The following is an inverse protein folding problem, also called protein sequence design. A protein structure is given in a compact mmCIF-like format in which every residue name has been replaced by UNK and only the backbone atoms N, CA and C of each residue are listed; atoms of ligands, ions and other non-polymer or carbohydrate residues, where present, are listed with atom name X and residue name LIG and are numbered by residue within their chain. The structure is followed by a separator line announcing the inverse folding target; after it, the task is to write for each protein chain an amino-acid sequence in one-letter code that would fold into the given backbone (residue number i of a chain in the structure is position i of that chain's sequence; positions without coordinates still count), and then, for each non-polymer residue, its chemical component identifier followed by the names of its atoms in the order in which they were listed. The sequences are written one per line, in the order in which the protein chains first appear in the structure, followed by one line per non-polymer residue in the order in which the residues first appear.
data_IF_812850495238
#
_entry.id   IF_812850495238
#
_cell.length_a   1.000
_cell.length_b   1.000
_cell.length_c   1.000
_cell.angle_alpha   90.00
_cell.angle_beta   90.00
_cell.angle_gamma   90.00
#
_symmetry.space_group_name_H-M   'P 1'
#
loop_
_entity.id
_entity.type
_entity.pdbx_description
1 polymer ?
#
# COMPACT_ATOMS: atom_id res chain seq x y z
N UNK A 1 -8.87 -16.82 2.54
CA UNK A 1 -8.24 -17.28 3.56
C UNK A 1 -6.77 -17.57 2.07
N UNK A 2 -7.51 -18.27 1.10
CA UNK A 2 -6.14 -18.91 -0.10
C UNK A 2 -5.31 -18.07 -0.64
N UNK A 3 -5.38 -16.71 -0.54
CA UNK A 3 -4.44 -15.84 -1.15
C UNK A 3 -3.47 -14.81 0.42
N UNK A 4 -3.89 -15.29 1.71
CA UNK A 4 -3.19 -14.58 2.49
C UNK A 4 -1.56 -15.77 2.73
N UNK A 5 -0.36 -14.86 2.60
CA UNK A 5 0.74 -15.15 2.01
C UNK A 5 1.63 -15.70 3.20
N UNK A 6 0.87 -16.11 4.42
CA UNK A 6 1.92 -16.96 5.94
C UNK A 6 0.50 -17.39 6.62
N UNK A 7 0.87 -18.16 7.63
CA UNK A 7 0.49 -18.79 8.61
C UNK A 7 -0.07 -18.18 9.51
N UNK A 8 0.78 -17.30 9.88
CA UNK A 8 0.39 -16.34 10.95
C UNK A 8 -0.18 -14.85 10.35
N UNK A 9 -0.90 -14.16 11.10
CA UNK A 9 -1.66 -12.56 10.83
C UNK A 9 -1.58 -11.85 12.31
N UNK A 10 -2.08 -10.54 12.12
CA UNK A 10 -1.87 -9.47 13.06
C UNK A 10 -3.42 -9.21 13.12
N UNK A 11 -4.20 -8.92 14.29
CA UNK A 11 -5.28 -7.89 14.39
C UNK A 11 -5.06 -7.06 15.38
N UNK A 12 -5.58 -6.00 14.59
CA UNK A 12 -5.60 -4.66 15.01
C UNK A 12 -6.98 -3.59 15.24
N UNK A 13 -6.61 -3.21 16.36
CA UNK A 13 -8.48 -2.83 16.86
C UNK A 13 -8.82 -1.51 15.52
N UNK A 14 -10.28 -1.63 15.46
CA UNK A 14 -10.96 -0.71 14.74
C UNK A 14 -10.43 -1.20 13.28
N UNK A 15 -10.74 -0.12 11.82
CA UNK A 15 -10.54 -0.20 11.09
C UNK A 15 -9.76 0.61 10.16
N UNK A 16 -8.81 0.59 10.66
CA UNK A 16 -7.15 1.06 10.40
C UNK A 16 -6.64 1.00 8.91
N UNK A 17 -6.87 0.66 7.76
CA UNK A 17 -6.61 0.12 6.76
C UNK A 17 -6.23 1.31 5.85
N UNK A 18 -6.78 2.14 6.24
CA UNK A 18 -6.71 3.14 5.37
C UNK A 18 -5.00 3.98 5.99
N UNK A 19 -4.88 3.57 7.04
CA UNK A 19 -3.72 4.49 8.12
C UNK A 19 -2.10 3.38 7.43
N UNK A 20 -2.72 2.08 7.43
CA UNK A 20 -1.44 1.28 7.02
C UNK A 20 -1.63 1.07 5.50
N UNK A 21 -2.26 2.09 4.79
CA UNK A 21 -1.91 2.01 3.09
C UNK A 21 -1.05 3.61 3.19
N UNK A 22 -1.88 4.49 3.66
CA UNK A 22 -0.50 6.07 4.15
C UNK A 22 0.35 5.30 4.76
N UNK A 23 0.93 4.70 5.66
CA UNK A 23 1.97 4.26 5.99
C UNK A 23 3.19 3.56 5.29
N UNK A 24 2.34 2.68 4.22
CA UNK A 24 3.13 1.56 3.57
C UNK A 24 3.49 2.46 2.19
N UNK A 25 2.72 3.15 1.52
CA UNK A 25 3.26 4.17 0.82
C UNK A 25 4.06 5.38 1.18
N UNK A 26 4.67 5.68 2.26
CA UNK A 26 5.45 6.58 3.03
C UNK A 26 7.12 5.46 2.93
N UNK A 27 6.61 4.25 3.27
CA UNK A 27 7.58 2.91 3.14
C UNK A 27 8.15 2.53 2.19
N UNK A 28 7.80 3.07 0.80
CA UNK A 28 7.34 2.59 -0.38
C UNK A 28 7.19 1.00 -0.30
N UNK A 29 6.32 0.35 0.35
CA UNK A 29 5.37 -0.70 0.47
C UNK A 29 4.99 -0.86 -0.55
N UNK A 30 4.90 -2.04 -1.54
CA UNK A 30 3.68 -1.85 -2.15
C UNK A 30 2.77 -3.02 -1.56
N UNK A 31 1.24 -2.52 -1.40
CA UNK A 31 -0.08 -3.25 -0.78
C UNK A 31 -0.90 -4.59 -1.67
N UNK A 32 -0.30 -5.64 -1.37
CA UNK A 32 -0.77 -6.82 -2.76
C UNK A 32 -1.74 -7.41 -1.86
N UNK A 33 -2.45 -6.90 -1.15
CA UNK A 33 -4.21 -7.01 -1.08
C UNK A 33 -4.58 -5.89 0.00
N UNK A 34 -5.84 -5.73 -0.16
CA UNK A 34 -6.47 -4.40 0.99
C UNK A 34 -8.15 -4.96 0.43
N UNK A 35 -8.73 -4.65 1.19
CA UNK A 35 -10.47 -4.37 1.19
C UNK A 35 -11.07 -3.13 1.28
N UNK A 36 -9.95 -1.92 1.83
CA UNK A 36 -10.02 -0.69 1.74
C UNK A 36 -10.62 0.29 0.57
N UNK A 37 -11.91 0.70 0.91
CA UNK A 37 -12.26 1.56 -0.24
C UNK A 37 -11.49 2.98 -0.66
N UNK A 38 -11.75 2.65 -2.15
CA UNK A 38 -10.70 3.39 -2.98
C UNK A 38 -10.65 4.71 -2.71
N UNK A 39 -11.69 5.34 -2.13
CA UNK A 39 -11.90 7.02 -1.49
C UNK A 39 -11.29 7.13 -0.64
N UNK A 40 -10.65 6.02 0.21
CA UNK A 40 -10.39 6.54 1.68
C UNK A 40 -8.46 6.26 1.47
N UNK A 41 -8.36 5.93 0.24
CA UNK A 41 -7.09 5.40 -0.45
C UNK A 41 -5.77 7.25 -0.52
N UNK A 42 -5.12 7.40 0.11
CA UNK A 42 -4.27 8.13 0.60
C UNK A 42 -2.94 8.08 0.70
N UNK A 43 -2.30 8.45 -0.54
CA UNK A 43 -0.81 8.56 -1.17
C UNK A 43 0.18 9.95 -1.46
N UNK A 44 1.24 10.35 -1.32
CA UNK A 44 1.63 10.70 -1.78
C UNK A 44 1.57 11.58 -3.21
N UNK A 45 1.26 12.42 -3.55
CA UNK A 45 -0.16 13.33 -5.08
C UNK A 45 1.31 12.16 -6.54
N UNK A 46 2.34 11.82 -5.97
CA UNK A 46 3.37 11.74 -6.49
C UNK A 46 2.97 9.78 -7.67
N UNK A 47 2.21 9.47 -6.62
CA UNK A 47 1.69 7.88 -7.18
C UNK A 47 0.62 8.09 -8.55
N UNK A 48 -0.17 9.21 -8.54
CA UNK A 48 -1.33 9.49 -9.20
C UNK A 48 -0.87 9.70 -10.40
N UNK A 49 1.03 10.11 -10.95
CA UNK A 49 1.63 10.62 -12.25
C UNK A 49 1.78 8.38 -12.76
N UNK A 50 1.82 7.84 -11.23
CA UNK A 50 2.29 6.28 -11.98
C UNK A 50 0.95 6.03 -12.85
N UNK A 51 -0.13 6.12 -12.71
CA UNK A 51 -1.06 5.58 -13.70
C UNK A 51 -2.49 5.65 -12.57
N UNK A 52 -3.91 5.54 -13.06
CA UNK A 52 -5.22 5.51 -12.57
C UNK A 52 -5.35 3.88 -11.61
N UNK A 53 -4.58 3.16 -12.38
CA UNK A 53 -5.03 1.67 -11.62
C UNK A 53 -4.17 1.89 -9.86
N UNK A 54 -5.18 1.55 -8.88
CA UNK A 54 -4.44 1.94 -7.33
C UNK A 54 -3.51 0.93 -7.41
N UNK A 55 -3.81 -0.24 -7.57
CA UNK A 55 -2.22 -1.58 -7.44
C UNK A 55 -1.49 -1.04 -9.04
N UNK A 56 -1.96 -0.87 -9.79
CA UNK A 56 -0.79 -0.08 -10.44
C UNK A 56 0.14 0.90 -10.27
N UNK A 57 -0.15 1.90 -9.94
CA UNK A 57 0.47 2.72 -9.07
C UNK A 57 1.25 2.71 -8.29
N UNK A 58 0.47 2.32 -7.09
CA UNK A 58 1.18 1.56 -6.05
C UNK A 58 2.87 0.59 -6.27
N UNK A 59 2.73 -0.28 -6.78
CA UNK A 59 4.00 -0.86 -7.97
C UNK A 59 5.06 -0.18 -8.35
N UNK A 60 4.64 0.49 -9.11
CA UNK A 60 5.08 1.62 -10.15
C UNK A 60 5.89 2.67 -8.92
N UNK A 61 5.12 3.36 -8.59
CA UNK A 61 5.89 4.25 -7.68
C UNK A 61 6.98 3.84 -6.39
N UNK A 62 6.00 2.61 -6.11
CA UNK A 62 7.38 1.63 -5.30
C UNK A 62 8.53 1.38 -5.18
N UNK A 63 8.40 0.59 -6.71
CA UNK A 63 9.89 0.40 -7.42
C UNK A 63 10.83 1.40 -8.25
N UNK A 64 9.95 2.90 -8.04
CA UNK A 64 10.46 4.13 -9.19
C UNK A 64 11.29 4.34 -7.71
N UNK A 65 10.95 4.81 -6.39
CA UNK A 65 11.33 5.60 -5.27
C UNK A 65 12.49 4.98 -4.62
N UNK A 66 11.88 3.69 -4.51
CA UNK A 66 12.57 2.05 -3.81
C UNK A 66 12.74 2.60 -2.35
N UNK A 67 13.40 1.86 -1.48
CA UNK A 67 13.39 2.27 0.04
C UNK A 67 13.93 3.39 0.38
N UNK A 68 13.46 4.07 1.52
CA UNK A 68 13.84 5.25 2.23
C UNK A 68 15.07 5.73 2.73
N UNK A 69 15.55 4.70 3.27
CA UNK A 69 17.04 4.50 4.16
C UNK A 69 18.82 4.15 3.50
N UNK A 70 18.01 3.34 2.43
CA UNK A 70 19.40 2.92 1.71
C UNK A 70 18.46 1.63 1.02
N UNK A 71 19.24 1.50 -0.55
CA UNK A 71 19.20 0.54 -1.26
C UNK A 71 20.13 -0.18 -1.28
#
# INVERSE_FOLDING_TARGET
MANWGANHGVLTIGHVGADFITLAAMLRIPVCMHNVEEAKIYRPSAWAAHGMDVEGQDYRACQNYGPLYKR
#
